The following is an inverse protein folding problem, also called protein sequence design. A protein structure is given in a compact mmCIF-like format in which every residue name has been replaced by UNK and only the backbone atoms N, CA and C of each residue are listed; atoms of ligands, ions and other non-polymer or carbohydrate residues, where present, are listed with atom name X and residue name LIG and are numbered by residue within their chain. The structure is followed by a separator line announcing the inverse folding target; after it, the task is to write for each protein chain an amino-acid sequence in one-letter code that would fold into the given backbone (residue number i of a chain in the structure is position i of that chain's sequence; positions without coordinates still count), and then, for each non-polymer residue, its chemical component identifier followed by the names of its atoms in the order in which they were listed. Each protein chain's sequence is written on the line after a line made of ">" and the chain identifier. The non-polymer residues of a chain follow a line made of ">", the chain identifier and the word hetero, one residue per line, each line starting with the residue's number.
data_IF_145616847083
#
_entry.id   IF_145616847083
#
_cell.length_a   1.000
_cell.length_b   1.000
_cell.length_c   1.000
_cell.angle_alpha   90.00
_cell.angle_beta   90.00
_cell.angle_gamma   90.00
#
_symmetry.space_group_name_H-M   'P 1'
#
loop_
_entity.id
_entity.type
_entity.pdbx_description
1 polymer ?
#
# COMPACT_ATOMS: atom_id res chain seq x y z
N UNK A 1 7.57 -12.09 21.81
CA UNK A 1 6.45 -13.41 20.79
C UNK A 1 7.14 -12.83 19.25
N UNK A 2 8.43 -13.88 19.12
CA UNK A 2 8.91 -13.71 18.03
C UNK A 2 8.42 -13.90 16.31
N UNK A 3 9.03 -12.98 15.58
CA UNK A 3 8.28 -12.37 14.50
C UNK A 3 8.13 -13.79 13.40
N UNK A 4 7.46 -14.33 12.97
CA UNK A 4 7.45 -14.78 12.26
C UNK A 4 8.40 -14.64 10.30
N UNK A 5 9.43 -15.06 10.28
CA UNK A 5 10.14 -15.49 9.37
C UNK A 5 9.46 -15.71 8.32
N UNK A 6 8.90 -14.83 7.66
CA UNK A 6 8.37 -15.18 6.41
C UNK A 6 8.97 -15.94 5.10
N UNK A 7 8.94 -17.39 5.40
CA UNK A 7 9.74 -18.33 4.33
C UNK A 7 9.68 -17.95 3.16
N UNK A 8 11.09 -18.01 2.23
CA UNK A 8 10.98 -17.56 0.98
C UNK A 8 9.52 -17.96 -0.24
N UNK A 9 8.92 -19.13 -0.02
CA UNK A 9 8.03 -19.34 -0.43
C UNK A 9 6.69 -18.53 -0.41
N UNK A 10 6.34 -17.98 0.96
CA UNK A 10 5.39 -17.03 0.82
C UNK A 10 5.97 -15.84 1.10
N UNK A 11 7.08 -15.31 0.89
CA UNK A 11 7.48 -13.87 0.34
C UNK A 11 7.24 -13.91 -1.50
N UNK A 12 7.55 -14.85 -1.73
CA UNK A 12 7.40 -15.55 -3.48
C UNK A 12 5.93 -14.89 -3.72
N UNK A 13 4.62 -15.60 -2.93
CA UNK A 13 3.13 -15.81 -3.35
C UNK A 13 2.91 -14.54 -3.01
N UNK A 14 3.25 -13.78 -1.75
CA UNK A 14 2.68 -12.70 -1.90
C UNK A 14 3.24 -11.65 -2.95
N UNK A 15 4.06 -11.69 -3.19
CA UNK A 15 5.15 -10.85 -4.58
C UNK A 15 3.79 -11.32 -5.65
N UNK A 16 4.40 -12.35 -5.99
CA UNK A 16 3.10 -12.53 -7.30
C UNK A 16 1.56 -12.11 -7.41
N UNK A 17 0.85 -12.25 -5.71
CA UNK A 17 -1.00 -11.78 -5.51
C UNK A 17 -0.28 -9.86 -5.85
N UNK A 18 0.54 -9.11 -5.07
CA UNK A 18 0.93 -8.00 -5.58
C UNK A 18 0.87 -7.64 -6.90
N UNK A 19 1.93 -8.48 -7.31
CA UNK A 19 2.19 -8.41 -8.95
C UNK A 19 0.80 -8.25 -9.78
N UNK A 20 0.18 -9.23 -9.86
CA UNK A 20 -1.49 -9.47 -9.99
C UNK A 20 -2.40 -8.33 -9.74
N UNK A 21 -2.33 -7.43 -8.77
CA UNK A 21 -3.32 -6.97 -8.49
C UNK A 21 -2.85 -5.38 -9.06
N UNK A 22 -1.37 -5.01 -9.03
CA UNK A 22 -1.28 -4.23 -10.07
C UNK A 22 -1.39 -3.72 -11.52
N UNK A 23 -1.30 -5.43 -12.27
CA UNK A 23 -1.72 -5.34 -13.50
C UNK A 23 -3.10 -5.39 -13.85
N UNK A 24 -4.32 -5.76 -12.87
CA UNK A 24 -5.49 -5.43 -12.89
C UNK A 24 -6.02 -4.21 -12.43
N UNK A 25 -5.25 -3.26 -11.65
CA UNK A 25 -5.65 -2.09 -11.35
C UNK A 25 -4.75 -0.90 -12.51
N UNK A 26 -3.62 -1.25 -13.24
CA UNK A 26 -3.68 -0.74 -14.47
C UNK A 26 -4.16 -0.75 -15.95
N UNK A 27 -4.78 -1.97 -15.68
CA UNK A 27 -6.05 -2.25 -16.87
C UNK A 27 -7.45 -1.24 -16.36
N UNK A 28 -7.84 -1.12 -14.97
CA UNK A 28 -8.74 -0.27 -14.74
C UNK A 28 -8.37 0.67 -14.86
N UNK A 29 -7.49 1.85 -14.38
CA UNK A 29 -6.90 2.84 -15.06
C UNK A 29 -6.99 3.25 -16.61
N UNK A 30 -6.50 2.06 -17.48
CA UNK A 30 -6.01 2.00 -18.72
C UNK A 30 -7.71 2.03 -19.39
N UNK A 31 -9.04 1.77 -18.55
CA UNK A 31 -10.20 1.82 -19.07
C UNK A 31 -11.00 2.80 -18.69
N UNK A 32 -10.45 3.95 -17.91
CA UNK A 32 -10.91 5.08 -17.25
C UNK A 32 -11.50 5.09 -16.09
N UNK A 33 -11.60 4.40 -15.17
CA UNK A 33 -11.68 4.33 -13.59
C UNK A 33 -11.13 5.10 -13.08
N UNK A 34 -11.71 5.52 -12.15
CA UNK A 34 -11.35 6.69 -10.74
C UNK A 34 -10.10 6.25 -9.99
N UNK A 35 -8.57 6.88 -10.28
CA UNK A 35 -8.09 5.97 -9.48
C UNK A 35 -8.68 6.57 -8.22
N UNK A 36 -8.83 7.11 -7.39
CA UNK A 36 -9.22 7.62 -5.98
C UNK A 36 -10.26 6.24 -5.41
N UNK A 37 -11.08 5.29 -6.45
CA UNK A 37 -11.79 4.33 -6.22
C UNK A 37 -10.66 3.07 -6.22
N UNK A 38 -9.71 2.72 -6.69
CA UNK A 38 -8.84 1.95 -7.54
C UNK A 38 -7.86 1.97 -5.53
N UNK A 39 -7.32 3.12 -4.97
CA UNK A 39 -6.92 3.62 -4.15
C UNK A 39 -7.68 2.85 -2.99
N UNK A 40 -8.82 3.71 -2.84
CA UNK A 40 -9.40 3.25 -1.38
C UNK A 40 -9.68 1.73 -1.32
N UNK A 41 -10.07 1.24 -3.01
CA UNK A 41 -10.07 -0.47 -2.50
C UNK A 41 -9.09 -1.15 -2.03
N UNK A 42 -7.68 -0.53 -2.42
CA UNK A 42 -6.62 -1.35 -2.30
C UNK A 42 -5.65 -0.47 -0.87
N UNK A 43 -7.01 -0.05 -0.06
CA UNK A 43 -5.89 0.97 0.82
C UNK A 43 -6.58 0.07 2.61
N UNK A 44 -5.75 -0.46 3.62
CA UNK A 44 -5.66 -1.00 4.55
C UNK A 44 -6.48 -0.11 6.11
N UNK A 45 -6.30 1.27 5.55
CA UNK A 45 -6.93 2.06 6.59
C UNK A 45 -8.01 2.97 6.03
N UNK A 46 -9.34 3.03 6.52
CA UNK A 46 -10.26 3.76 6.06
C UNK A 46 -9.69 5.16 5.37
N UNK A 47 -11.24 5.46 4.49
CA UNK A 47 -11.47 7.24 4.10
C UNK A 47 -11.45 8.17 5.03
N UNK A 48 -10.07 9.03 5.18
CA UNK A 48 -9.89 10.17 5.89
C UNK A 48 -9.24 9.54 7.37
N UNK A 49 -8.42 8.70 7.45
CA UNK A 49 -8.14 7.54 8.16
C UNK A 49 -6.55 9.32 8.64
N UNK A 50 -5.92 9.48 7.55
CA UNK A 50 -4.87 10.38 7.93
C UNK A 50 -5.68 12.47 7.53
N UNK A 51 -6.64 12.15 8.08
CA UNK A 51 -7.36 13.89 8.05
C UNK A 51 -6.73 14.49 9.29
N UNK A 52 -5.74 15.72 9.08
CA UNK A 52 -5.41 16.10 9.79
C UNK A 52 -4.39 15.89 10.54
N UNK A 53 -3.28 14.06 10.27
CA UNK A 53 -2.42 13.42 10.61
C UNK A 53 -1.55 14.54 10.26
N UNK A 54 -1.07 14.79 11.63
CA UNK A 54 0.65 15.87 11.14
C UNK A 54 1.56 14.76 11.10
N UNK A 55 2.40 14.39 9.42
CA UNK A 55 3.47 13.14 9.32
C UNK A 55 4.60 14.79 9.51
N UNK A 56 5.07 13.92 10.96
CA UNK A 56 6.58 14.86 10.61
C UNK A 56 7.63 13.60 10.20
N UNK A 57 8.64 14.22 9.19
CA UNK A 57 9.61 14.01 8.93
C UNK A 57 10.61 13.74 10.05
N UNK A 58 11.48 12.74 10.13
CA UNK A 58 12.13 11.95 11.35
C UNK A 58 13.58 13.36 11.14
N UNK A 59 13.90 13.42 9.93
CA UNK A 59 14.71 14.17 9.67
C UNK A 59 14.85 15.85 9.74
N UNK A 60 13.56 16.25 9.78
CA UNK A 60 13.28 17.69 10.80
C UNK A 60 12.75 17.69 11.60
N UNK A 61 12.71 16.53 12.75
CA UNK A 61 12.51 16.07 14.09
C UNK A 61 13.73 16.32 14.90
N UNK A 62 14.60 15.22 14.14
CA UNK A 62 15.81 14.87 15.33
C UNK A 62 16.97 16.17 14.88
N UNK A 63 16.83 17.28 13.76
CA UNK A 63 17.52 18.64 13.73
C UNK A 63 19.59 17.87 13.06
N UNK A 64 19.25 18.28 12.24
CA UNK A 64 20.95 18.24 11.37
C UNK A 64 21.48 19.35 12.13
#
# INVERSE_FOLDING_TARGET
>A
MAEQIVGPEVFLQRKKEKEASRSDDLRRLAEGEDPEVIQWENSIVPKGFFKGAKVSNLAETVGE
#
